data_IF_015425690964
#
_entry.id   IF_015425690964
#
_cell.length_a   1.000
_cell.length_b   1.000
_cell.length_c   1.000
_cell.angle_alpha   90.00
_cell.angle_beta   90.00
_cell.angle_gamma   90.00
#
_symmetry.space_group_name_H-M   'P 1'
#
loop_
_entity.id
_entity.type
_entity.pdbx_description
1 polymer ?
#
# COMPACT_ATOMS: atom_id res chain seq x y z
N UNK A 1 11.16 -25.18 28.67
CA UNK A 1 9.59 -25.71 28.82
C UNK A 1 8.64 -25.25 27.95
N UNK A 2 8.50 -26.09 27.00
CA UNK A 2 7.39 -25.20 25.14
C UNK A 2 5.89 -24.76 26.50
N UNK A 3 6.08 -23.59 26.20
CA UNK A 3 4.63 -22.87 26.35
C UNK A 3 2.99 -23.76 25.75
N UNK A 4 2.64 -23.96 26.77
CA UNK A 4 0.81 -24.57 26.68
C UNK A 4 0.11 -23.91 27.33
N UNK A 5 -1.34 -24.01 25.93
CA UNK A 5 -2.40 -23.04 26.56
C UNK A 5 -3.81 -23.99 26.07
N UNK A 6 -4.64 -24.16 27.00
CA UNK A 6 -5.98 -24.45 26.17
C UNK A 6 -6.83 -23.55 25.53
N UNK A 7 -6.64 -23.69 24.20
CA UNK A 7 -6.97 -22.99 23.21
C UNK A 7 -8.34 -22.61 23.10
N UNK A 8 -8.84 -22.99 23.93
CA UNK A 8 -10.80 -22.52 23.73
C UNK A 8 -10.80 -21.57 25.15
N UNK A 9 -9.58 -21.60 26.09
CA UNK A 9 -9.49 -20.15 27.17
C UNK A 9 -8.40 -19.45 26.50
N UNK A 10 -8.53 -18.44 25.97
CA UNK A 10 -8.67 -17.45 25.31
C UNK A 10 -8.05 -16.41 26.59
N UNK A 11 -8.72 -16.15 27.26
CA UNK A 11 -7.89 -15.22 28.54
C UNK A 11 -6.45 -15.61 28.81
N UNK A 12 -6.41 -16.90 28.83
CA UNK A 12 -5.02 -17.08 28.97
C UNK A 12 -4.01 -16.93 28.27
N UNK A 13 -4.30 -16.93 26.85
CA UNK A 13 -3.66 -16.37 25.66
C UNK A 13 -2.96 -15.57 25.75
N UNK A 14 -4.34 -14.63 25.74
CA UNK A 14 -4.43 -12.96 25.94
C UNK A 14 -3.33 -12.43 26.87
N UNK A 15 -3.69 -12.96 28.05
CA UNK A 15 -2.75 -12.58 29.64
C UNK A 15 -1.32 -12.46 28.95
N UNK A 16 -0.92 -13.76 28.36
CA UNK A 16 0.32 -13.97 27.81
C UNK A 16 0.93 -12.93 26.80
N UNK A 17 -0.03 -12.85 25.92
CA UNK A 17 0.60 -11.49 24.81
C UNK A 17 0.69 -10.01 25.60
N UNK A 18 -0.20 -10.01 26.02
CA UNK A 18 -0.10 -8.27 27.48
C UNK A 18 1.52 -9.14 27.64
N UNK A 19 1.62 -9.39 28.80
CA UNK A 19 2.81 -9.95 29.50
C UNK A 19 4.11 -9.73 28.74
N UNK A 20 4.32 -10.63 27.18
CA UNK A 20 5.19 -10.64 26.44
C UNK A 20 4.82 -9.33 25.18
N UNK A 21 4.37 -8.75 25.11
CA UNK A 21 4.05 -7.21 24.53
C UNK A 21 4.54 -6.09 25.27
N UNK A 22 3.94 -5.80 25.80
CA UNK A 22 3.45 -4.79 27.32
C UNK A 22 2.23 -4.38 26.67
N UNK A 23 1.49 -4.60 25.47
CA UNK A 23 0.23 -4.02 24.83
C UNK A 23 -1.20 -4.52 25.91
N UNK A 24 -1.91 -3.36 26.37
CA UNK A 24 -3.22 -4.10 26.50
C UNK A 24 -4.38 -4.61 25.51
N UNK A 25 -4.79 -5.37 25.67
CA UNK A 25 -6.36 -6.03 25.21
C UNK A 25 -7.26 -5.27 25.43
N UNK A 26 -8.28 -4.92 24.25
CA UNK A 26 -9.32 -3.93 24.35
C UNK A 26 -8.61 -2.75 24.23
N UNK A 27 -7.81 -2.23 24.43
CA UNK A 27 -6.87 -0.62 24.29
C UNK A 27 -6.42 -0.50 22.98
N UNK A 28 -5.48 -1.55 22.66
CA UNK A 28 -4.28 -1.45 21.58
C UNK A 28 -4.03 -2.56 20.80
N UNK A 29 -4.61 -3.54 21.24
CA UNK A 29 -5.03 -5.12 20.37
C UNK A 29 -6.41 -5.79 20.66
N UNK A 30 -7.31 -6.28 19.48
CA UNK A 30 -8.15 -7.23 19.83
C UNK A 30 -8.07 -8.56 19.04
N UNK A 31 -8.69 -9.72 19.48
CA UNK A 31 -8.83 -10.33 18.07
C UNK A 31 -9.30 -10.13 17.06
N UNK A 32 -8.97 -10.09 16.09
CA UNK A 32 -9.15 -10.22 14.42
C UNK A 32 -10.24 -11.36 13.77
N UNK A 33 -9.41 -12.43 13.78
CA UNK A 33 -9.89 -13.91 13.53
C UNK A 33 -8.95 -14.76 14.36
N UNK A 34 -9.81 -15.97 13.96
CA UNK A 34 -9.61 -17.16 14.96
C UNK A 34 -10.13 -18.35 13.80
N UNK A 35 -8.92 -19.46 13.92
CA UNK A 35 -8.74 -20.59 13.26
C UNK A 35 -8.90 -21.56 14.27
N UNK A 36 -8.67 -22.67 13.65
CA UNK A 36 -9.13 -23.92 14.61
C UNK A 36 -7.98 -24.29 15.81
N UNK A 37 -6.75 -23.49 15.39
CA UNK A 37 -4.88 -23.66 15.90
C UNK A 37 -4.74 -22.37 15.64
N UNK A 38 -5.36 -21.53 15.20
CA UNK A 38 -4.52 -20.01 14.90
C UNK A 38 -5.38 -18.73 15.49
N UNK A 39 -4.87 -17.81 16.26
CA UNK A 39 -5.32 -16.86 16.47
C UNK A 39 -4.84 -15.69 16.45
N UNK A 40 -5.39 -14.57 15.28
CA UNK A 40 -4.62 -13.52 15.26
C UNK A 40 -5.13 -11.93 15.78
N UNK A 41 -4.75 -11.08 16.35
CA UNK A 41 -5.23 -10.02 16.85
C UNK A 41 -4.49 -8.75 15.98
N UNK A 42 -5.41 -7.56 15.77
CA UNK A 42 -4.74 -6.67 14.96
C UNK A 42 -5.42 -5.62 16.06
N UNK A 43 -4.18 -4.68 16.02
CA UNK A 43 -4.05 -2.94 16.43
C UNK A 43 -5.83 -2.17 16.59
N UNK A 44 -5.59 -2.26 17.69
CA UNK A 44 -6.99 -1.14 17.93
C UNK A 44 -7.01 0.08 18.74
N UNK A 45 -7.27 0.91 18.15
CA UNK A 45 -7.45 2.11 19.06
C UNK A 45 -8.69 2.76 19.51
N UNK A 46 -9.25 2.75 20.63
CA UNK A 46 -10.68 3.08 21.29
C UNK A 46 -11.87 2.85 20.77
N UNK A 47 -12.17 1.42 20.46
CA UNK A 47 -12.72 0.64 19.86
C UNK A 47 -12.93 1.08 17.81
N UNK A 48 -11.77 1.42 17.03
CA UNK A 48 -11.64 1.13 16.00
C UNK A 48 -10.75 0.97 15.45
N UNK A 49 -10.54 0.91 13.94
CA UNK A 49 -9.34 0.18 13.57
C UNK A 49 -8.06 0.89 13.07
N UNK A 50 -7.13 0.53 12.69
CA UNK A 50 -5.75 1.68 12.66
C UNK A 50 -4.93 1.21 11.34
N UNK A 51 -4.69 2.39 10.38
CA UNK A 51 -3.84 2.22 9.80
C UNK A 51 -2.96 3.44 9.31
N UNK A 52 -1.70 3.16 9.64
CA UNK A 52 -1.13 1.56 9.20
C UNK A 52 -1.44 0.47 10.55
N UNK A 53 -1.55 -0.60 10.53
CA UNK A 53 -1.96 -1.71 11.72
C UNK A 53 -1.27 -2.35 11.95
N UNK A 54 -0.83 -2.66 12.97
CA UNK A 54 0.08 -3.81 13.74
C UNK A 54 -0.64 -4.97 13.95
N UNK A 55 -0.01 -6.41 13.39
CA UNK A 55 -0.88 -7.55 13.94
C UNK A 55 0.20 -8.83 14.46
N UNK A 56 -0.53 -9.32 15.39
CA UNK A 56 0.07 -10.41 15.99
C UNK A 56 -0.58 -11.62 15.48
N UNK A 57 0.14 -12.77 15.72
CA UNK A 57 -0.46 -13.92 15.67
C UNK A 57 0.28 -15.28 16.57
N UNK A 58 -0.55 -16.30 16.58
CA UNK A 58 -0.17 -17.62 17.85
C UNK A 58 -0.66 -18.47 16.85
N UNK A 59 0.29 -19.74 16.79
CA UNK A 59 0.03 -20.72 16.14
C UNK A 59 -0.07 -21.76 17.46
N UNK A 60 -0.83 -22.87 17.05
CA UNK A 60 -0.62 -23.86 17.84
C UNK A 60 -0.88 -25.27 18.34
N UNK A 61 -0.28 -26.38 18.29
CA UNK A 61 -0.17 -27.72 17.95
C UNK A 61 -1.94 -28.32 18.22
N UNK A 62 -1.83 -29.90 18.63
CA UNK A 62 -3.06 -30.49 18.61
C UNK A 62 -2.80 -30.26 20.79
N UNK A 63 -1.98 -30.59 20.78
CA UNK A 63 -1.75 -30.55 22.84
C UNK A 63 -1.76 -28.92 23.06
N UNK A 64 -1.92 -27.84 22.14
CA UNK A 64 -2.22 -26.80 22.70
C UNK A 64 -0.66 -25.89 22.72
N UNK A 65 0.13 -26.29 22.24
CA UNK A 65 1.92 -26.10 22.78
C UNK A 65 1.62 -25.14 21.56
N UNK A 66 2.26 -23.56 21.99
CA UNK A 66 2.95 -22.54 20.88
C UNK A 66 4.06 -22.90 20.25
N UNK A 67 3.85 -23.01 18.82
CA UNK A 67 4.38 -23.61 17.82
C UNK A 67 4.85 -22.07 16.97
N UNK A 68 4.11 -20.69 16.81
CA UNK A 68 4.59 -20.09 16.32
C UNK A 68 3.92 -18.70 17.09
N UNK A 69 4.60 -17.51 17.31
CA UNK A 69 4.55 -16.45 17.32
C UNK A 69 5.19 -15.49 17.02
N UNK A 70 4.35 -14.11 15.96
CA UNK A 70 4.82 -13.36 15.34
C UNK A 70 4.00 -11.93 15.70
N UNK A 71 5.11 -11.02 15.41
CA UNK A 71 4.68 -9.22 15.94
C UNK A 71 4.89 -8.77 14.45
N UNK A 72 3.94 -7.88 13.58
CA UNK A 72 3.92 -7.52 12.51
C UNK A 72 3.67 -6.00 12.49
N UNK A 73 4.71 -5.34 12.21
CA UNK A 73 4.28 -3.50 11.97
C UNK A 73 4.56 -3.02 13.54
N UNK A 74 4.27 -2.11 13.65
CA UNK A 74 3.97 -0.89 15.15
C UNK A 74 3.20 -0.96 15.66
N UNK A 75 2.36 -1.14 17.09
CA UNK A 75 1.50 -0.66 17.88
C UNK A 75 1.98 0.52 18.43
N UNK A 76 1.34 1.44 17.94
CA UNK A 76 0.97 3.04 18.53
C UNK A 76 1.22 3.08 20.26
N UNK A 77 1.81 3.98 20.21
CA UNK A 77 1.81 4.50 21.72
C UNK A 77 0.73 5.80 22.34
N UNK A 78 0.00 5.46 23.30
CA UNK A 78 -1.01 6.27 23.63
C UNK A 78 -0.94 7.67 23.66
N UNK A 79 0.43 7.73 23.72
CA UNK A 79 0.48 9.55 23.71
C UNK A 79 0.97 10.03 22.23
N UNK A 80 0.68 9.22 21.04
CA UNK A 80 0.37 9.63 19.91
C UNK A 80 -0.86 9.76 19.02
N UNK A 81 -2.11 9.49 19.99
CA UNK A 81 -3.37 9.04 19.64
C UNK A 81 -3.95 10.40 19.93
N UNK A 82 -4.50 10.92 19.26
CA UNK A 82 -5.32 12.63 19.50
C UNK A 82 -6.69 11.90 19.39
N UNK A 83 -7.46 12.25 20.60
CA UNK A 83 -8.79 11.72 21.00
C UNK A 83 -9.62 12.57 20.71
N UNK A 84 -10.96 12.37 19.44
CA UNK A 84 -11.57 12.64 19.10
C UNK A 84 -12.94 11.67 18.74
N UNK A 85 -14.18 12.46 18.80
CA UNK A 85 -15.29 12.17 18.79
C UNK A 85 -15.59 11.93 17.13
N UNK A 86 -16.40 10.66 16.83
CA UNK A 86 -16.42 10.75 15.39
C UNK A 86 -17.79 11.44 14.37
N UNK A 87 -17.70 12.10 13.92
CA UNK A 87 -18.61 13.15 13.67
C UNK A 87 -19.41 12.68 11.79
N UNK A 88 -18.57 12.38 11.42
CA UNK A 88 -18.66 12.07 9.74
C UNK A 88 -20.06 11.59 9.24
N UNK A 89 -20.97 11.91 8.42
CA UNK A 89 -21.40 11.32 7.53
C UNK A 89 -21.62 11.13 6.28
N UNK A 90 -22.54 9.87 5.66
CA UNK A 90 -22.05 9.85 4.23
C UNK A 90 -23.01 11.57 3.53
N UNK A 91 -23.75 11.49 4.27
CA UNK A 91 -24.33 12.98 3.45
C UNK A 91 -22.85 14.01 3.62
N UNK A 92 -22.62 14.16 4.77
CA UNK A 92 -21.58 15.29 4.52
C UNK A 92 -20.52 15.02 3.68
N UNK A 93 -19.85 14.08 2.93
CA UNK A 93 -18.95 13.86 2.82
C UNK A 93 -19.19 13.52 1.06
N UNK A 94 -20.41 13.21 0.39
CA UNK A 94 -20.56 13.20 -0.91
C UNK A 94 -20.22 13.72 -1.99
N UNK A 95 -19.69 14.82 -1.37
CA UNK A 95 -18.72 15.35 -3.00
C UNK A 95 -17.48 14.88 -2.79
N UNK A 96 -16.75 14.55 -1.82
CA UNK A 96 -15.33 14.03 -1.65
C UNK A 96 -15.43 12.66 -2.01
N UNK A 97 -16.72 12.00 -1.95
CA UNK A 97 -16.86 10.37 -2.17
C UNK A 97 -16.84 10.55 -3.94
N UNK A 98 -17.60 11.36 -4.47
CA UNK A 98 -18.09 12.00 -5.82
C UNK A 98 -16.85 12.08 -6.64
N UNK A 99 -15.97 13.08 -6.06
CA UNK A 99 -14.59 12.98 -6.30
C UNK A 99 -13.37 11.97 -6.60
N UNK A 100 -14.22 10.85 -6.00
CA UNK A 100 -13.60 9.77 -5.81
C UNK A 100 -14.03 8.47 -7.04
N UNK A 101 -14.85 8.94 -7.56
CA UNK A 101 -15.32 7.81 -8.80
C UNK A 101 -14.24 7.88 -9.75
N UNK A 102 -13.56 7.25 -10.08
CA UNK A 102 -12.73 6.72 -11.39
C UNK A 102 -13.53 5.96 -12.42
N UNK A 103 -13.40 6.42 -13.83
CA UNK A 103 -13.15 5.20 -15.08
C UNK A 103 -11.80 4.68 -14.99
N UNK A 104 -11.53 3.13 -14.81
CA UNK A 104 -11.12 2.55 -14.96
C UNK A 104 -11.26 0.96 -16.09
N UNK A 105 -10.35 0.79 -16.68
CA UNK A 105 -10.51 -0.15 -17.86
C UNK A 105 -9.72 -1.25 -16.98
N UNK A 106 -11.04 -2.25 -16.74
CA UNK A 106 -10.61 -3.94 -16.03
C UNK A 106 -10.02 -5.33 -17.36
N UNK A 107 -9.83 -6.03 -17.08
CA UNK A 107 -10.05 -7.15 -17.78
C UNK A 107 -10.99 -8.29 -17.18
N UNK A 108 -11.60 -8.36 -18.11
CA UNK A 108 -12.63 -9.01 -17.69
C UNK A 108 -12.49 -10.40 -18.52
N UNK A 109 -11.83 -12.09 -17.91
CA UNK A 109 -10.86 -12.85 -18.99
C UNK A 109 -11.88 -14.16 -18.94
N UNK A 110 -13.33 -14.15 -18.71
CA UNK A 110 -14.49 -14.70 -18.86
C UNK A 110 -15.22 -14.25 -20.17
N UNK A 111 -15.09 -13.16 -20.42
CA UNK A 111 -15.61 -11.94 -21.38
C UNK A 111 -14.74 -12.18 -23.09
N UNK A 112 -13.16 -12.21 -22.63
CA UNK A 112 -12.14 -11.80 -23.96
C UNK A 112 -12.20 -10.40 -24.01
N UNK A 113 -12.40 -9.39 -22.79
CA UNK A 113 -12.29 -8.41 -22.97
C UNK A 113 -11.59 -7.32 -22.21
N UNK A 114 -11.26 -6.38 -22.53
CA UNK A 114 -11.19 -5.38 -21.41
C UNK A 114 -12.81 -4.50 -21.64
N UNK A 115 -13.31 -4.00 -20.23
CA UNK A 115 -14.35 -3.56 -19.36
C UNK A 115 -14.35 -2.36 -18.86
N UNK A 116 -14.84 -1.27 -19.67
CA UNK A 116 -14.96 -0.22 -18.22
C UNK A 116 -15.81 0.34 -17.34
N UNK A 117 -15.15 0.52 -16.04
CA UNK A 117 -16.03 0.00 -15.17
C UNK A 117 -15.59 1.72 -14.05
N UNK A 118 -16.47 2.25 -13.33
CA UNK A 118 -16.57 3.05 -12.85
C UNK A 118 -16.58 2.70 -10.97
N UNK A 119 -15.54 3.09 -10.35
CA UNK A 119 -14.75 2.38 -9.07
C UNK A 119 -14.74 3.62 -8.14
N UNK A 120 -14.88 3.71 -6.88
CA UNK A 120 -14.54 4.46 -6.09
C UNK A 120 -13.05 3.96 -5.65
N UNK A 121 -12.19 5.18 -5.67
CA UNK A 121 -10.80 5.06 -5.13
C UNK A 121 -11.15 5.55 -3.65
N UNK A 122 -10.59 4.21 -2.55
CA UNK A 122 -10.62 4.05 -1.06
C UNK A 122 -9.48 5.64 -0.36
N UNK A 123 -10.17 6.26 0.40
CA UNK A 123 -9.48 7.48 0.85
C UNK A 123 -10.16 7.58 2.22
N UNK A 124 -9.06 8.42 3.18
CA UNK A 124 -9.21 8.69 4.21
C UNK A 124 -9.88 10.05 4.56
N UNK A 125 -10.92 10.42 5.10
CA UNK A 125 -11.53 11.41 5.54
C UNK A 125 -10.85 12.08 6.61
N UNK A 126 -10.27 13.14 6.64
CA UNK A 126 -10.50 13.43 7.97
C UNK A 126 -11.80 14.02 8.99
N UNK A 127 -11.27 14.19 10.29
CA UNK A 127 -13.01 14.01 11.26
C UNK A 127 -13.65 15.58 10.88
N UNK A 128 -12.93 16.33 10.21
CA UNK A 128 -13.53 18.04 9.84
C UNK A 128 -14.04 17.34 8.30
N UNK A 129 -14.50 16.63 8.31
CA UNK A 129 -15.55 16.43 6.69
C UNK A 129 -14.83 17.40 5.57
N UNK A 130 -13.44 17.54 5.49
CA UNK A 130 -13.24 18.50 4.26
C UNK A 130 -11.62 18.32 3.92
N UNK A 131 -10.83 17.85 4.78
CA UNK A 131 -9.30 17.06 4.28
C UNK A 131 -8.94 15.90 4.02
N UNK A 132 -8.67 15.18 3.32
CA UNK A 132 -8.29 13.97 2.72
C UNK A 132 -6.98 13.66 3.30
N UNK A 133 -6.69 11.95 3.84
CA UNK A 133 -4.67 11.59 3.31
C UNK A 133 -4.95 10.43 2.65
N UNK A 134 -4.33 10.25 1.56
CA UNK A 134 -4.22 9.28 0.43
C UNK A 134 -3.66 7.87 1.26
N UNK A 135 -4.37 6.94 0.75
CA UNK A 135 -4.43 5.41 0.91
C UNK A 135 -2.61 5.41 0.86
N UNK A 136 -2.21 5.46 -0.17
CA UNK A 136 -0.40 5.61 -0.46
C UNK A 136 0.17 6.50 0.11
N UNK A 137 1.32 6.63 0.34
CA UNK A 137 2.18 7.36 0.64
C UNK A 137 2.53 7.70 2.46
N UNK A 138 1.97 6.99 3.21
CA UNK A 138 2.51 7.67 4.97
C UNK A 138 3.64 7.66 4.98
N UNK A 139 4.37 6.30 4.12
CA UNK A 139 5.82 6.26 4.31
C UNK A 139 7.16 7.26 4.12
N UNK A 140 7.57 8.03 5.65
CA UNK A 140 8.24 9.40 5.86
C UNK A 140 9.38 9.15 4.64
N UNK A 141 9.84 8.05 4.45
CA UNK A 141 11.18 8.12 3.60
C UNK A 141 11.00 7.87 2.33
N UNK A 142 9.72 7.60 2.20
CA UNK A 142 9.42 7.81 0.07
C UNK A 142 9.57 9.38 -0.23
N UNK A 143 10.03 9.78 -0.59
CA UNK A 143 10.53 10.91 -1.89
C UNK A 143 9.44 11.13 -3.02
N UNK A 144 8.28 11.92 -3.05
CA UNK A 144 7.50 11.80 -4.56
C UNK A 144 8.11 12.81 -5.49
N UNK A 145 7.92 12.09 -6.42
CA UNK A 145 8.19 13.21 -7.55
C UNK A 145 7.44 12.37 -8.92
N UNK A 146 7.58 13.53 -10.25
CA UNK A 146 6.81 13.20 -10.98
C UNK A 146 7.75 13.69 -11.95
N UNK A 147 9.23 13.32 -12.10
CA UNK A 147 9.99 13.84 -13.11
C UNK A 147 9.96 12.88 -14.49
N UNK A 148 10.20 13.37 -15.62
CA UNK A 148 10.14 12.62 -16.76
C UNK A 148 11.38 12.58 -16.77
N UNK A 149 12.24 11.39 -17.51
CA UNK A 149 13.54 10.94 -18.08
C UNK A 149 14.04 10.89 -19.67
N UNK A 150 14.74 11.78 -19.90
CA UNK A 150 14.98 11.70 -21.43
C UNK A 150 16.25 11.79 -21.30
N UNK A 151 17.09 11.09 -22.55
CA UNK A 151 18.52 11.07 -22.82
C UNK A 151 18.49 11.16 -24.28
N UNK A 152 19.48 11.83 -25.12
CA UNK A 152 20.10 12.12 -26.20
C UNK A 152 20.87 11.05 -27.30
N UNK A 153 21.46 10.00 -26.00
CA UNK A 153 22.11 8.90 -26.45
C UNK A 153 22.35 7.41 -25.94
N UNK A 154 22.15 6.48 -26.51
CA UNK A 154 22.33 5.60 -26.36
C UNK A 154 23.37 4.89 -25.53
N UNK A 155 23.65 4.80 -24.50
CA UNK A 155 24.89 4.06 -23.94
C UNK A 155 25.02 2.46 -23.84
N UNK A 156 26.42 2.10 -24.56
CA UNK A 156 26.86 1.08 -24.91
C UNK A 156 27.59 0.34 -23.62
N UNK A 157 27.54 -0.75 -22.84
CA UNK A 157 27.20 -2.20 -23.24
C UNK A 157 25.35 -1.97 -22.53
N UNK A 158 24.97 -2.74 -22.93
CA UNK A 158 23.98 -3.24 -22.29
C UNK A 158 23.65 -3.45 -20.80
N UNK A 159 22.60 -3.23 -20.22
CA UNK A 159 22.56 -2.57 -18.87
C UNK A 159 22.81 -4.59 -18.57
N UNK A 160 23.77 -4.74 -17.74
CA UNK A 160 23.94 -5.67 -16.93
C UNK A 160 23.21 -6.23 -15.66
N UNK A 161 22.26 -7.24 -14.78
CA UNK A 161 21.40 -7.06 -14.03
C UNK A 161 22.72 -8.11 -12.76
N UNK A 162 22.66 -7.58 -11.39
CA UNK A 162 23.39 -7.92 -10.46
C UNK A 162 22.66 -8.77 -10.17
N UNK A 163 23.28 -10.06 -8.80
CA UNK A 163 22.46 -10.37 -8.18
C UNK A 163 22.26 -9.51 -7.42
N UNK A 164 21.21 -9.77 -6.52
CA UNK A 164 20.36 -8.64 -5.24
C UNK A 164 20.16 -9.53 -4.48
N UNK A 165 20.23 -9.53 -2.87
CA UNK A 165 20.03 -9.75 -1.48
C UNK A 165 18.87 -9.07 -1.15
N UNK A 166 17.82 -9.21 -0.66
CA UNK A 166 16.76 -8.46 -0.31
C UNK A 166 16.43 -8.56 0.95
N UNK A 167 17.75 -7.81 1.63
CA UNK A 167 18.11 -8.11 3.37
C UNK A 167 18.47 -6.43 3.41
N UNK A 168 18.11 -6.11 4.43
CA UNK A 168 19.15 -5.65 6.01
C UNK A 168 19.57 -6.16 6.54
N UNK A 169 20.99 -5.49 6.79
CA UNK A 169 21.58 -5.87 7.85
C UNK A 169 22.28 -5.11 8.90
N UNK A 170 20.68 -5.34 9.53
CA UNK A 170 20.63 -4.85 10.85
C UNK A 170 20.95 -6.20 11.92
N UNK A 171 21.89 -5.42 13.15
CA UNK A 171 22.37 -6.17 13.97
C UNK A 171 21.63 -6.25 15.23
N UNK A 172 21.90 -8.06 15.61
CA UNK A 172 20.98 -8.27 17.15
C UNK A 172 21.02 -6.81 18.41
N UNK A 173 22.34 -6.07 17.88
CA UNK A 173 22.72 -5.16 19.65
C UNK A 173 21.79 -3.84 18.62
N UNK A 174 22.12 -3.92 17.49
CA UNK A 174 20.90 -2.42 16.77
C UNK A 174 19.28 -2.76 17.48
N UNK A 175 18.35 -3.94 17.01
CA UNK A 175 17.38 -4.38 17.13
C UNK A 175 17.03 -3.92 19.14
N UNK A 176 18.03 -4.76 19.76
CA UNK A 176 18.10 -4.51 21.14
C UNK A 176 17.95 -2.89 21.48
N UNK A 177 18.98 -1.90 20.95
CA UNK A 177 18.86 -0.74 21.37
C UNK A 177 17.97 0.06 20.52
N UNK A 178 16.94 -0.45 19.95
CA UNK A 178 15.45 0.16 19.13
C UNK A 178 16.16 1.52 18.54
N UNK A 179 17.58 0.81 17.73
CA UNK A 179 17.50 1.76 16.87
C UNK A 179 16.81 1.92 15.53
N UNK A 180 16.45 3.10 15.04
CA UNK A 180 16.03 3.61 13.58
C UNK A 180 16.27 2.73 12.64
N UNK A 181 15.52 1.73 11.90
CA UNK A 181 15.65 1.18 10.75
C UNK A 181 16.11 2.12 9.59
N UNK A 182 17.13 1.43 8.94
CA UNK A 182 17.76 2.35 7.97
C UNK A 182 17.40 2.83 6.77
N UNK A 183 16.15 2.06 6.61
CA UNK A 183 15.30 2.32 5.59
C UNK A 183 14.44 3.52 5.87
N UNK A 184 14.13 4.07 7.16
CA UNK A 184 13.46 5.48 7.51
C UNK A 184 14.38 6.38 7.14
N UNK A 185 15.97 6.28 6.65
CA UNK A 185 16.93 7.55 6.44
C UNK A 185 16.21 8.46 5.48
N UNK A 186 15.69 9.47 5.61
CA UNK A 186 15.56 10.87 4.48
C UNK A 186 16.43 10.15 3.15
N UNK A 187 15.73 10.46 1.72
CA UNK A 187 16.64 10.87 0.46
C UNK A 187 17.16 12.55 0.50
N UNK A 188 18.30 12.27 0.31
CA UNK A 188 19.13 13.61 0.33
C UNK A 188 18.93 13.83 -1.20
N UNK A 189 19.08 15.37 -1.38
CA UNK A 189 19.07 15.74 -2.45
C UNK A 189 20.73 15.46 -3.63
N UNK A 190 21.62 14.85 -2.81
CA UNK A 190 22.54 14.79 -3.06
C UNK A 190 22.46 13.07 -3.81
N UNK A 191 21.70 12.35 -3.00
CA UNK A 191 21.28 10.79 -3.44
C UNK A 191 20.38 11.15 -4.40
N UNK A 192 19.03 11.77 -4.43
CA UNK A 192 18.23 11.84 -5.85
C UNK A 192 19.27 12.66 -6.58
N UNK A 193 19.60 13.25 -7.19
CA UNK A 193 20.13 13.65 -8.33
C UNK A 193 21.31 12.42 -8.53
N UNK A 194 22.00 11.50 -7.97
CA UNK A 194 22.83 10.54 -8.47
C UNK A 194 22.07 9.33 -8.57
N UNK A 195 20.94 9.50 -8.23
CA UNK A 195 19.72 8.18 -8.54
C UNK A 195 19.33 8.25 -9.54
N UNK A 196 19.09 9.87 -9.70
CA UNK A 196 18.11 10.05 -11.28
C UNK A 196 19.12 10.11 -12.50
N UNK A 197 20.62 10.31 -12.21
CA UNK A 197 21.29 9.92 -13.01
C UNK A 197 21.50 8.59 -13.00
N UNK A 198 21.85 7.65 -12.45
CA UNK A 198 21.42 6.48 -12.99
C UNK A 198 20.21 5.72 -13.11
N UNK A 199 18.98 6.11 -13.26
CA UNK A 199 17.62 6.18 -13.92
C UNK A 199 18.02 6.25 -15.72
N UNK A 200 18.50 7.49 -15.63
CA UNK A 200 18.84 7.49 -17.14
C UNK A 200 20.12 6.85 -17.38
N UNK A 201 20.97 6.71 -16.58
CA UNK A 201 21.61 5.72 -17.57
C UNK A 201 20.86 4.40 -17.74
N UNK A 202 20.82 3.66 -17.02
CA UNK A 202 20.03 2.34 -16.90
C UNK A 202 18.99 2.54 -18.31
N UNK A 203 17.80 3.43 -18.81
CA UNK A 203 16.85 3.26 -19.35
C UNK A 203 17.53 3.82 -20.39
N UNK A 204 18.68 4.53 -20.65
CA UNK A 204 19.07 4.53 -21.99
C UNK A 204 20.04 3.16 -22.42
N UNK A 205 20.16 2.50 -22.10
CA UNK A 205 20.84 0.99 -22.04
C UNK A 205 19.91 0.05 -22.54
N UNK A 206 18.82 -0.09 -21.66
CA UNK A 206 17.49 -0.85 -21.70
C UNK A 206 16.48 -0.74 -22.74
N UNK A 207 16.12 0.63 -22.65
CA UNK A 207 14.70 0.63 -23.57
C UNK A 207 15.42 2.31 -24.21
N UNK A 208 16.52 2.29 -24.81
CA UNK A 208 16.83 3.05 -25.36
C UNK A 208 16.02 3.74 -26.50
N UNK A 209 15.11 3.51 -27.16
CA UNK A 209 13.92 3.91 -28.33
C UNK A 209 13.26 4.45 -27.25
N UNK A 210 13.08 4.63 -25.96
CA UNK A 210 11.72 5.13 -25.01
C UNK A 210 11.93 6.71 -24.06
N UNK A 211 13.25 7.38 -24.62
CA UNK A 211 13.63 8.59 -24.52
C UNK A 211 12.30 9.17 -24.35
N UNK A 212 11.74 10.05 -23.37
CA UNK A 212 11.15 10.80 -22.93
C UNK A 212 9.45 10.12 -22.60
N UNK A 213 9.54 8.78 -22.02
CA UNK A 213 8.11 7.90 -22.00
C UNK A 213 8.31 7.66 -20.85
N UNK A 214 9.32 7.76 -20.17
CA UNK A 214 9.39 7.28 -18.71
C UNK A 214 9.28 8.50 -17.59
N UNK A 215 8.27 8.01 -16.89
CA UNK A 215 8.63 9.23 -15.61
C UNK A 215 9.12 8.79 -13.90
N UNK A 216 9.69 9.02 -13.37
CA UNK A 216 10.07 8.77 -12.02
C UNK A 216 9.03 9.32 -11.14
N UNK A 217 8.18 8.56 -10.48
CA UNK A 217 7.04 8.27 -9.68
C UNK A 217 8.02 8.81 -7.91
N UNK A 218 8.51 7.80 -7.38
CA UNK A 218 8.96 7.92 -6.12
C UNK A 218 10.72 7.08 -6.27
N UNK A 219 11.31 7.70 -4.85
CA UNK A 219 12.89 6.97 -4.73
C UNK A 219 12.23 6.77 -2.89
N UNK A 220 12.53 5.79 -2.71
CA UNK A 220 12.53 5.21 -1.59
C UNK A 220 13.45 4.25 -0.96
N UNK A 221 14.11 4.04 0.62
CA UNK A 221 14.78 3.01 0.90
C UNK A 221 14.09 1.94 1.13
N UNK A 222 14.82 0.51 0.93
CA UNK A 222 14.19 -0.73 1.24
C UNK A 222 15.17 -1.61 0.63
N UNK A 223 15.28 -2.86 1.53
CA UNK A 223 16.25 -4.09 1.69
C UNK A 223 17.78 -3.74 1.41
N UNK A 224 18.14 -2.49 2.04
CA UNK A 224 19.59 -2.12 1.62
C UNK A 224 19.77 -1.60 0.19
N UNK A 225 18.47 -1.25 -0.69
CA UNK A 225 18.81 -0.58 -1.91
C UNK A 225 18.08 1.24 -1.55
N UNK A 226 18.22 2.07 -2.52
CA UNK A 226 17.35 2.63 -3.00
C UNK A 226 16.55 1.93 -4.19
N UNK A 227 15.26 2.23 -4.10
CA UNK A 227 14.37 1.84 -5.23
C UNK A 227 13.75 3.00 -5.78
N UNK A 228 13.68 3.24 -7.39
CA UNK A 228 12.80 4.14 -8.41
C UNK A 228 11.92 3.25 -8.64
N UNK A 229 10.60 3.94 -8.22
CA UNK A 229 9.62 3.26 -9.01
C UNK A 229 8.97 4.46 -9.86
N UNK A 230 9.03 3.58 -11.20
CA UNK A 230 8.95 4.43 -12.55
C UNK A 230 8.27 3.41 -13.59
N UNK A 231 6.89 4.96 -13.89
CA UNK A 231 6.11 4.53 -15.32
C UNK A 231 6.33 5.07 -16.46
N UNK A 232 4.86 4.44 -17.44
CA UNK A 232 5.19 4.94 -18.74
C UNK A 232 4.44 6.69 -18.21
N UNK A 233 4.63 7.75 -19.01
CA UNK A 233 3.90 9.21 -19.05
C UNK A 233 2.47 8.98 -19.54
N UNK A 234 2.67 8.47 -20.67
CA UNK A 234 1.31 7.97 -21.77
C UNK A 234 1.16 6.72 -21.46
N UNK A 235 -0.22 6.67 -20.26
CA UNK A 235 -0.95 5.17 -20.17
C UNK A 235 -2.91 5.54 -20.30
N UNK A 236 -3.36 4.48 -20.83
CA UNK A 236 -4.50 4.48 -20.20
C UNK A 236 -5.00 3.94 -18.72
N UNK A 237 -6.19 4.84 -17.88
CA UNK A 237 -6.34 4.15 -17.13
C UNK A 237 -7.01 2.75 -17.01
N UNK A 238 -5.75 1.79 -16.99
CA UNK A 238 -6.43 0.62 -16.96
C UNK A 238 -5.88 0.36 -15.34
N UNK A 239 -6.62 -1.08 -14.66
CA UNK A 239 -5.86 -1.07 -13.46
C UNK A 239 -4.39 -2.21 -13.28
N UNK A 240 -4.19 -2.40 -14.51
CA UNK A 240 -2.73 -2.62 -14.71
C UNK A 240 -1.61 -2.04 -15.54
N UNK A 241 -1.22 -1.24 -14.74
CA UNK A 241 -0.55 -0.01 -15.07
C UNK A 241 1.41 -0.46 -15.41
N UNK A 242 1.52 -0.30 -17.11
CA UNK A 242 3.37 -0.49 -17.15
C UNK A 242 4.13 0.03 -15.79
N UNK A 243 5.00 -0.66 -15.58
CA UNK A 243 6.02 0.19 -14.55
C UNK A 243 7.28 -0.56 -14.89
N UNK A 244 7.82 -0.03 -13.54
CA UNK A 244 9.50 -0.68 -13.59
C UNK A 244 9.87 -0.15 -12.19
N UNK A 245 10.51 -1.07 -11.50
CA UNK A 245 10.78 -0.81 -10.31
C UNK A 245 12.56 -1.42 -10.39
N UNK A 246 13.52 -0.16 -10.12
CA UNK A 246 14.79 -0.43 -10.02
C UNK A 246 15.69 0.16 -9.06
N UNK A 247 16.71 -0.97 -8.41
CA UNK A 247 17.37 -1.09 -7.85
C UNK A 247 18.66 -0.47 -7.91
N UNK A 248 18.68 0.74 -7.15
CA UNK A 248 20.10 1.50 -6.83
C UNK A 248 20.88 1.26 -5.65
N UNK A 249 22.46 0.63 -6.04
CA UNK A 249 23.30 0.46 -4.51
C UNK A 249 23.44 1.64 -4.27
N UNK A 250 23.28 1.47 -2.55
CA UNK A 250 22.92 2.78 -1.77
C UNK A 250 24.41 3.31 -1.25
N UNK A 251 25.65 2.66 -1.82
CA UNK A 251 26.90 2.87 -1.54
C UNK A 251 27.86 3.76 -2.76
N UNK A 252 27.36 3.20 -4.07
CA UNK A 252 27.53 3.50 -4.93
C UNK A 252 27.00 4.02 -5.85
N UNK A 253 25.71 4.12 -5.86
CA UNK A 253 24.70 4.85 -6.59
C UNK A 253 24.25 4.64 -8.08
N UNK A 254 24.68 3.24 -8.31
CA UNK A 254 24.54 2.70 -9.84
C UNK A 254 23.34 1.76 -9.26
N UNK A 255 22.81 1.56 -10.87
CA UNK A 255 21.44 0.68 -11.14
C UNK A 255 22.23 -0.89 -11.50
N UNK A 256 21.65 -1.94 -10.35
CA UNK A 256 21.91 -3.05 -10.34
C UNK A 256 21.45 -4.38 -10.79
N UNK A 257 19.62 -4.05 -10.59
CA UNK A 257 18.74 -4.81 -10.93
C UNK A 257 18.00 -3.61 -10.94
N UNK A 258 16.83 -4.67 -11.64
CA UNK A 258 15.03 -3.96 -12.02
C UNK A 258 14.24 -4.83 -12.06
N UNK A 259 12.71 -4.86 -11.72
CA UNK A 259 11.65 -6.02 -12.29
C UNK A 259 10.91 -4.29 -13.03
N UNK A 260 10.40 -5.73 -13.90
CA UNK A 260 9.38 -5.06 -15.36
C UNK A 260 8.41 -6.21 -15.33
N UNK A 261 7.12 -4.96 -14.95
CA UNK A 261 6.18 -6.16 -14.81
C UNK A 261 5.79 -6.03 -16.02
N UNK A 262 6.23 -6.06 -17.77
CA UNK A 262 5.86 -6.06 -19.03
C UNK A 262 5.18 -8.13 -18.84
N UNK A 263 5.47 -8.51 -18.14
CA UNK A 263 5.22 -9.94 -18.51
C UNK A 263 3.40 -10.24 -18.03
N UNK A 264 3.15 -9.39 -16.95
CA UNK A 264 1.87 -9.39 -16.50
C UNK A 264 1.16 -8.48 -17.71
N UNK A 265 1.21 -7.65 -18.75
CA UNK A 265 0.35 -7.46 -19.87
C UNK A 265 0.29 -8.60 -20.85
N UNK A 266 1.32 -9.44 -21.15
CA UNK A 266 1.29 -10.52 -22.08
C UNK A 266 -0.09 -11.69 -21.80
N UNK A 267 -0.96 -11.69 -20.87
CA UNK A 267 -1.97 -12.53 -20.66
C UNK A 267 -2.96 -11.51 -20.78
N UNK A 268 -3.10 -9.79 -20.97
CA UNK A 268 -4.02 -9.42 -21.28
C UNK A 268 -3.66 -8.65 -22.47
N UNK A 269 -2.48 -8.61 -23.39
CA UNK A 269 -2.47 -7.86 -24.36
C UNK A 269 -3.32 -8.81 -25.80
N UNK A 270 -4.21 -10.04 -25.63
CA UNK A 270 -4.82 -10.52 -26.43
C UNK A 270 -6.39 -9.94 -26.71
N UNK A 271 -6.80 -9.54 -25.06
CA UNK A 271 -7.99 -9.25 -24.98
C UNK A 271 -8.74 -7.93 -26.16
N UNK A 272 -10.12 -8.62 -26.35
CA UNK A 272 -10.65 -7.32 -27.26
C UNK A 272 -10.64 -5.65 -26.56
N UNK A 273 -10.20 -4.54 -27.46
CA UNK A 273 -10.50 -3.74 -27.04
C UNK A 273 -11.97 -3.00 -26.28
N UNK A 274 -11.75 -2.34 -25.16
CA UNK A 274 -13.02 -1.97 -24.15
C UNK A 274 -14.29 -1.20 -24.69
N UNK A 275 -15.35 -1.75 -24.46
CA UNK A 275 -16.75 -1.32 -24.78
C UNK A 275 -16.94 -0.07 -25.01
N UNK A 276 -17.51 0.84 -25.62
CA UNK A 276 -17.48 2.33 -25.89
C UNK A 276 -18.78 2.79 -24.63
N UNK A 277 -18.24 3.80 -23.95
CA UNK A 277 -18.58 4.33 -22.58
C UNK A 277 -19.72 4.98 -23.25
N UNK A 278 -21.04 4.55 -22.26
CA UNK A 278 -22.34 4.64 -22.26
C UNK A 278 -22.65 5.89 -20.98
N UNK A 279 -22.37 5.10 -20.33
CA UNK A 279 -22.79 6.06 -18.64
C UNK A 279 -21.98 7.15 -18.64
N UNK A 280 -22.40 7.83 -17.82
CA UNK A 280 -21.93 9.08 -17.71
C UNK A 280 -21.18 9.05 -16.20
N UNK A 281 -20.04 9.55 -15.67
CA UNK A 281 -19.76 9.87 -14.13
C UNK A 281 -21.00 10.30 -13.41
N UNK A 282 -21.53 11.26 -13.26
CA UNK A 282 -22.70 11.26 -12.73
C UNK A 282 -23.81 10.28 -12.34
N UNK A 283 -24.46 9.30 -13.38
CA UNK A 283 -24.97 8.35 -13.87
C UNK A 283 -24.68 7.19 -12.96
N UNK A 284 -23.09 7.11 -13.16
CA UNK A 284 -22.23 6.28 -12.51
C UNK A 284 -22.26 6.80 -11.14
N UNK A 285 -22.49 7.26 -10.36
CA UNK A 285 -22.50 7.80 -9.41
C UNK A 285 -23.47 7.87 -8.24
N UNK A 286 -24.90 8.22 -8.94
CA UNK A 286 -26.37 8.04 -8.53
C UNK A 286 -26.40 6.44 -8.55
N UNK A 287 -25.90 5.31 -9.32
CA UNK A 287 -26.01 3.81 -9.29
C UNK A 287 -25.38 3.40 -8.20
N UNK A 288 -24.01 3.74 -7.75
CA UNK A 288 -23.13 3.80 -7.03
C UNK A 288 -23.46 3.97 -5.10
N UNK A 289 -23.77 5.10 -5.21
CA UNK A 289 -24.20 5.52 -3.92
C UNK A 289 -24.75 5.18 -2.99
N UNK A 290 -25.47 3.98 -2.98
CA UNK A 290 -26.10 3.63 -2.50
C UNK A 290 -25.08 2.94 -0.93
N UNK A 291 -24.34 2.23 -1.92
CA UNK A 291 -22.93 0.77 -1.76
C UNK A 291 -22.17 1.90 -1.03
N UNK A 292 -21.55 3.00 -0.57
CA UNK A 292 -20.52 3.16 -0.37
C UNK A 292 -20.67 3.04 1.50
N UNK A 293 -19.57 3.16 1.92
CA UNK A 293 -19.46 2.96 2.65
C UNK A 293 -18.51 3.78 3.63
N UNK A 294 -18.69 4.87 4.74
CA UNK A 294 -17.73 4.98 5.97
C UNK A 294 -17.66 4.95 7.33
N UNK A 295 -16.27 4.10 7.45
CA UNK A 295 -15.87 3.22 9.04
C UNK A 295 -15.49 4.27 9.93
N UNK A 296 -15.09 4.46 11.12
CA UNK A 296 -14.41 5.50 11.40
C UNK A 296 -13.07 4.71 11.46
N UNK A 297 -11.57 5.22 11.18
CA UNK A 297 -10.64 4.46 11.96
C UNK A 297 -9.20 5.64 11.96
N UNK A 298 -8.63 5.01 12.64
CA UNK A 298 -7.74 5.86 13.43
C UNK A 298 -6.50 5.75 12.46
N UNK A 299 -5.74 7.04 12.02
CA UNK A 299 -4.77 7.60 10.77
C UNK A 299 -3.64 7.68 11.32
N UNK A 300 -2.69 7.25 10.79
CA UNK A 300 -1.13 7.94 11.15
C UNK A 300 -1.01 9.00 10.20
N UNK A 301 -1.02 10.66 11.09
CA UNK A 301 -1.19 11.77 9.98
C UNK A 301 0.50 12.08 10.44
N UNK A 302 1.36 12.02 9.35
CA UNK A 302 2.58 12.01 9.42
C UNK A 302 3.15 13.69 9.87
N UNK A 303 1.89 14.78 9.29
CA UNK A 303 2.23 16.59 9.27
C UNK A 303 1.80 16.37 10.55
N UNK A 304 1.12 15.83 11.62
CA UNK A 304 0.83 16.27 12.67
C UNK A 304 1.36 15.11 14.10
N UNK A 305 1.97 14.37 13.15
CA UNK A 305 3.15 13.13 13.68
C UNK A 305 2.17 12.08 14.82
N UNK A 306 0.89 12.16 14.71
CA UNK A 306 0.14 11.38 15.43
C UNK A 306 -0.90 10.53 15.19
N UNK A 307 -1.76 9.75 15.42
CA UNK A 307 -3.01 8.89 15.12
C UNK A 307 -3.99 9.95 14.64
N UNK A 308 -5.08 10.47 13.95
CA UNK A 308 -5.62 11.02 13.81
C UNK A 308 -7.24 10.42 13.76
N UNK A 309 -8.17 10.19 14.04
CA UNK A 309 -9.67 10.18 13.83
C UNK A 309 -9.81 10.53 12.31
N UNK A 310 -10.34 9.68 11.35
CA UNK A 310 -10.52 9.60 9.94
C UNK A 310 -11.83 8.53 9.90
N UNK A 311 -12.46 9.17 8.52
CA UNK A 311 -13.31 7.86 8.31
C UNK A 311 -12.81 7.68 6.58
N UNK A 312 -12.62 6.03 7.08
CA UNK A 312 -12.35 5.59 5.66
C UNK A 312 -13.72 5.46 4.49
N UNK A 313 -13.38 6.03 3.36
CA UNK A 313 -14.43 5.98 2.44
C UNK A 313 -13.86 4.90 1.36
N UNK A 314 -14.93 3.84 1.34
CA UNK A 314 -14.87 3.02 0.45
C UNK A 314 -15.80 2.24 -0.18
N UNK A 315 -15.74 1.38 -1.28
CA UNK A 315 -17.45 1.09 -2.18
C UNK A 315 -16.47 -0.74 -2.75
N UNK A 316 -17.27 -1.60 -2.21
CA UNK A 316 -17.00 -3.11 -2.87
C UNK A 316 -17.80 -3.79 -4.06
N UNK A 317 -18.67 -2.29 -5.05
CA UNK A 317 -18.70 -2.25 -6.41
C UNK A 317 -18.15 -1.80 -7.10
N UNK A 318 -18.47 -2.11 -8.73
CA UNK A 318 -18.34 -1.12 -9.77
C UNK A 318 -19.67 -1.04 -10.20
N UNK A 319 -19.35 0.03 -11.17
CA UNK A 319 -20.22 0.30 -12.16
C UNK A 319 -19.94 -0.05 -13.52
N UNK A 320 -20.46 -1.12 -14.53
CA UNK A 320 -20.14 -0.86 -15.78
C UNK A 320 -20.03 0.30 -16.66
N UNK A 321 -19.51 0.77 -17.79
CA UNK A 321 -19.44 1.95 -18.22
C UNK A 321 -20.43 1.50 -19.25
N UNK A 322 -20.74 0.54 -19.90
CA UNK A 322 -20.95 0.35 -20.79
C UNK A 322 -22.50 0.47 -20.83
N UNK A 323 -23.06 -0.66 -19.88
CA UNK A 323 -24.17 -1.51 -19.26
C UNK A 323 -24.81 -0.74 -18.14
N UNK A 324 -24.31 0.06 -17.76
CA UNK A 324 -24.81 0.51 -16.24
C UNK A 324 -24.95 -0.26 -15.37
N UNK A 325 -24.88 -1.68 -14.97
CA UNK A 325 -25.31 -2.74 -14.33
C UNK A 325 -24.10 -2.34 -13.13
N UNK A 326 -24.45 -2.67 -11.99
CA UNK A 326 -23.78 -2.76 -10.46
C UNK A 326 -23.15 -4.17 -10.11
N UNK A 327 -22.52 -4.28 -9.50
CA UNK A 327 -21.71 -5.77 -9.33
C UNK A 327 -20.75 -5.31 -8.54
N UNK A 328 -20.24 -6.57 -7.32
CA UNK A 328 -19.40 -6.46 -6.68
C UNK A 328 -18.38 -6.56 -7.23
N UNK A 329 -17.30 -5.83 -6.60
CA UNK A 329 -15.91 -6.42 -7.05
C UNK A 329 -15.04 -7.74 -6.52
N UNK A 330 -14.99 -8.53 -7.45
CA UNK A 330 -14.05 -10.03 -6.89
C UNK A 330 -12.74 -9.90 -6.81
#
# INVERSE_FOLDING_TARGET
>A
EKIRFDVNEKKEIIRWMEKETGLNYGEQFEIWKEEEREIHFKEYINGFDVSPSGYMECHFDEEGRLTFFSVIGEFHSKNLVHEETYTLTLEQVENLAREQLRLIELPNMEEDRIVPAYLIEEIWIKNDGLHTLPFEGLEKSRWEMNTVIEWNQTISPPFQRKKITLTEGVTPDQAFQCEPHPGLDPITDEERQKCMAAIREFLSQEYAKDSGKWIVKSLYRDNGYIQAAIHLVEQKERVFKRKLKVFIDRNTYKAVNYLDNKWLFHEYMDLRESEEIKITHEQAFEKIKPFLELTPCYVYDVEQGGYILCGKLDCHYEVNAHTGNVKPID
#
